data_IF_730842916457
#
_entry.id   IF_730842916457
#
_cell.length_a   1.000
_cell.length_b   1.000
_cell.length_c   1.000
_cell.angle_alpha   90.00
_cell.angle_beta   90.00
_cell.angle_gamma   90.00
#
_symmetry.space_group_name_H-M   'P 1'
#
loop_
_entity.id
_entity.type
_entity.pdbx_description
1 polymer ?
#
# COMPACT_ATOMS: atom_id res chain seq x y z
N UNK A 1 -41.61 38.67 -4.07
CA UNK A 1 -40.72 38.01 -3.81
C UNK A 1 -41.47 37.22 -2.70
N UNK A 2 -41.69 36.01 -3.27
CA UNK A 2 -42.43 35.05 -2.31
C UNK A 2 -41.50 34.35 -1.53
N UNK A 3 -41.76 33.58 -0.08
CA UNK A 3 -41.52 32.61 1.01
C UNK A 3 -40.31 31.87 0.27
N UNK A 4 -40.97 31.30 -0.69
CA UNK A 4 -40.22 29.62 -2.09
C UNK A 4 -38.95 30.48 -2.00
N UNK A 5 -38.71 31.40 -2.43
CA UNK A 5 -37.49 31.80 -2.97
C UNK A 5 -35.98 31.96 -2.05
N UNK A 6 -36.55 32.08 -0.32
CA UNK A 6 -35.60 32.28 0.35
C UNK A 6 -35.06 30.96 0.99
N UNK A 7 -35.70 30.36 0.58
CA UNK A 7 -34.59 28.35 0.73
C UNK A 7 -34.16 28.34 -0.13
N UNK A 8 -33.69 28.56 -1.62
CA UNK A 8 -33.01 28.34 -2.54
C UNK A 8 -31.57 28.78 -2.48
N UNK A 9 -30.98 29.33 -1.25
CA UNK A 9 -29.20 30.12 -1.26
C UNK A 9 -28.78 28.89 -1.22
N UNK A 10 -27.77 28.72 -2.42
CA UNK A 10 -27.07 27.58 -2.64
C UNK A 10 -25.93 27.34 -1.65
N UNK A 11 -26.47 26.39 -0.80
CA UNK A 11 -25.19 26.18 0.35
C UNK A 11 -23.99 25.72 0.03
N UNK A 12 -23.12 27.06 0.35
CA UNK A 12 -21.54 27.38 0.07
C UNK A 12 -20.98 25.96 1.25
N UNK A 13 -21.30 25.19 1.47
CA UNK A 13 -21.07 24.17 2.32
C UNK A 13 -20.32 23.30 1.20
N UNK A 14 -21.41 22.85 0.58
CA UNK A 14 -21.20 21.74 -0.81
C UNK A 14 -19.51 22.05 -1.45
N UNK A 15 -19.42 23.10 -1.85
CA UNK A 15 -18.21 22.88 -3.17
C UNK A 15 -16.84 22.84 -1.97
N UNK A 16 -17.32 23.54 -0.58
CA UNK A 16 -16.14 23.47 0.32
C UNK A 16 -16.04 21.81 0.80
N UNK A 17 -16.91 20.77 1.09
CA UNK A 17 -16.43 20.03 0.87
C UNK A 17 -16.27 18.69 0.05
N UNK A 18 -16.42 18.72 -1.22
CA UNK A 18 -15.96 18.34 -2.34
C UNK A 18 -14.45 18.72 -2.58
N UNK A 19 -14.27 20.13 -2.00
CA UNK A 19 -12.54 20.25 -2.10
C UNK A 19 -11.70 19.86 -0.56
N UNK A 20 -12.61 19.50 0.14
CA UNK A 20 -12.31 18.77 1.20
C UNK A 20 -11.84 17.26 1.19
N UNK A 21 -12.36 16.75 0.27
CA UNK A 21 -12.49 15.49 0.03
C UNK A 21 -11.76 15.04 -1.28
N UNK A 22 -11.43 15.81 -2.06
CA UNK A 22 -9.97 15.79 -2.62
C UNK A 22 -8.98 16.15 -2.17
N UNK A 23 -8.82 17.08 -1.45
CA UNK A 23 -7.58 17.40 -0.52
C UNK A 23 -7.56 15.80 0.34
N UNK A 24 -8.16 15.29 1.20
CA UNK A 24 -8.15 14.41 1.85
C UNK A 24 -7.59 13.23 1.01
N UNK A 25 -8.30 12.73 -0.30
CA UNK A 25 -7.76 12.10 -1.55
C UNK A 25 -5.79 12.46 -1.76
N UNK A 26 -5.64 13.89 -1.88
CA UNK A 26 -4.77 13.77 -2.04
C UNK A 26 -3.57 13.74 -0.88
N UNK A 27 -3.99 13.93 0.25
CA UNK A 27 -3.05 13.83 1.63
C UNK A 27 -2.80 12.43 1.59
N UNK A 28 -4.38 11.11 1.48
CA UNK A 28 -3.66 10.25 1.24
C UNK A 28 -2.93 9.33 0.40
N UNK A 29 -3.22 9.88 -0.75
CA UNK A 29 -1.99 9.46 -2.04
C UNK A 29 -0.47 9.86 -1.80
N UNK A 30 -0.62 10.76 -1.54
CA UNK A 30 0.80 11.23 -1.03
C UNK A 30 1.42 10.48 0.15
N UNK A 31 0.62 10.48 1.42
CA UNK A 31 0.89 9.54 2.08
C UNK A 31 1.36 8.15 2.12
N UNK A 32 0.40 7.31 1.42
CA UNK A 32 0.89 6.09 0.63
C UNK A 32 1.76 5.86 -0.37
N UNK A 33 2.27 6.97 -1.29
CA UNK A 33 3.54 6.65 -2.04
C UNK A 33 4.82 6.83 -1.14
N UNK A 34 4.55 7.78 0.40
CA UNK A 34 5.71 8.11 0.99
C UNK A 34 5.85 6.58 2.03
N UNK A 35 4.93 6.51 1.78
CA UNK A 35 5.64 5.00 3.08
C UNK A 35 5.56 3.65 2.09
N UNK A 36 5.18 3.56 0.52
CA UNK A 36 5.04 2.50 -0.13
C UNK A 36 6.70 1.87 0.13
N UNK A 37 6.93 0.53 0.23
CA UNK A 37 8.07 -0.41 0.64
C UNK A 37 8.88 0.40 -0.53
N UNK A 38 10.63 0.55 -0.93
CA UNK A 38 11.10 0.54 -1.83
C UNK A 38 12.46 -0.45 -2.03
N UNK A 39 12.59 -0.96 -3.11
CA UNK A 39 13.42 -2.08 -3.12
C UNK A 39 14.58 -1.18 -2.76
N UNK A 40 15.66 -1.64 -2.15
CA UNK A 40 17.50 -1.30 -1.76
C UNK A 40 18.68 -2.07 -1.92
N UNK A 41 19.71 -1.44 -1.45
CA UNK A 41 20.69 -2.73 -1.66
C UNK A 41 20.64 -2.97 0.01
N UNK A 42 21.57 -4.18 0.20
CA UNK A 42 21.87 -4.69 1.83
C UNK A 42 22.67 -3.50 2.14
N UNK A 43 23.80 -2.77 1.19
CA UNK A 43 25.25 -2.04 1.48
C UNK A 43 24.13 -0.57 2.07
N UNK A 44 22.84 -0.48 1.65
CA UNK A 44 22.15 0.67 1.69
C UNK A 44 21.59 0.52 3.32
N UNK A 45 21.00 -0.60 3.49
CA UNK A 45 20.99 -1.17 5.18
C UNK A 45 21.95 -0.48 6.19
N UNK A 46 22.87 -0.94 5.67
CA UNK A 46 24.28 -1.42 6.56
C UNK A 46 24.94 0.53 6.52
N UNK A 47 24.41 1.15 5.78
CA UNK A 47 24.44 2.72 5.84
C UNK A 47 23.57 3.45 6.71
N UNK A 48 22.00 2.83 6.34
CA UNK A 48 21.37 4.08 7.42
C UNK A 48 21.32 2.78 8.71
N UNK A 49 22.17 1.91 9.09
CA UNK A 49 21.96 1.77 10.52
C UNK A 49 23.24 2.12 10.86
N UNK A 50 24.50 1.61 10.39
CA UNK A 50 25.71 2.85 10.71
C UNK A 50 24.95 4.32 11.37
N UNK A 51 24.34 5.33 10.71
CA UNK A 51 23.74 6.53 10.53
C UNK A 51 22.73 6.20 11.55
N UNK A 52 22.61 5.54 12.46
CA UNK A 52 21.14 5.57 13.49
C UNK A 52 19.91 6.14 13.36
N UNK A 53 19.66 5.73 11.42
CA UNK A 53 18.02 5.80 10.91
C UNK A 53 17.48 4.57 10.92
N UNK A 54 17.77 3.78 11.38
CA UNK A 54 17.13 2.28 11.57
C UNK A 54 16.22 2.27 12.58
N UNK A 55 14.70 2.41 12.40
CA UNK A 55 13.82 2.27 13.95
C UNK A 55 13.52 1.28 14.04
N UNK A 56 13.25 0.39 13.04
CA UNK A 56 12.82 -1.12 13.11
C UNK A 56 13.18 -2.06 11.96
N UNK A 57 13.53 -3.29 12.00
CA UNK A 57 13.88 -4.05 10.66
C UNK A 57 13.10 -5.44 11.15
N UNK A 58 12.79 -6.15 9.73
CA UNK A 58 12.57 -7.75 10.22
C UNK A 58 13.47 -8.24 8.78
N UNK A 59 13.25 -9.43 9.18
CA UNK A 59 13.46 -11.01 8.49
C UNK A 59 12.81 -11.35 7.47
N UNK A 60 12.35 -11.49 6.24
CA UNK A 60 11.28 -12.07 5.71
C UNK A 60 11.55 -13.26 4.64
N UNK A 61 10.80 -14.43 4.06
CA UNK A 61 11.24 -15.39 3.64
C UNK A 61 10.47 -14.73 1.75
N UNK A 62 9.83 -14.11 1.76
CA UNK A 62 9.08 -13.54 0.53
C UNK A 62 7.80 -12.49 1.24
N UNK A 63 8.22 -11.72 0.30
CA UNK A 63 6.28 -10.75 -0.19
C UNK A 63 5.55 -12.05 -0.12
N UNK A 64 4.55 -12.05 0.52
CA UNK A 64 3.66 -12.76 0.47
C UNK A 64 2.89 -12.77 -1.08
N UNK A 65 1.74 -13.24 -1.32
CA UNK A 65 1.28 -13.00 -2.65
C UNK A 65 0.02 -11.66 -2.55
N UNK A 66 0.48 -11.20 -3.31
CA UNK A 66 -0.70 -9.74 -3.54
C UNK A 66 -1.71 -9.84 -3.91
N UNK A 67 -1.95 -10.94 -4.42
CA UNK A 67 -3.56 -11.36 -4.31
C UNK A 67 -4.20 -12.03 -3.49
N UNK A 68 -3.71 -12.22 -2.53
CA UNK A 68 -4.39 -12.31 -1.11
C UNK A 68 -4.52 -10.79 -0.04
N UNK A 69 -4.39 -10.14 -0.82
CA UNK A 69 -4.97 -8.85 -0.17
C UNK A 69 -6.28 -8.08 -0.81
N UNK A 70 -7.33 -8.60 -0.42
CA UNK A 70 -8.75 -8.30 -0.58
C UNK A 70 -8.75 -6.84 -1.00
N UNK A 71 -8.27 -5.54 -0.17
CA UNK A 71 -8.29 -4.78 -0.54
C UNK A 71 -7.16 -3.73 -1.22
N UNK A 72 -7.37 -2.83 -1.68
CA UNK A 72 -5.33 -2.09 -2.46
C UNK A 72 -5.32 -1.49 -1.13
N UNK A 73 -5.21 -0.98 -0.01
CA UNK A 73 -4.97 -0.56 0.87
C UNK A 73 -4.32 -1.09 1.62
N UNK A 74 -4.20 -2.92 2.18
CA UNK A 74 -3.74 -3.65 2.82
C UNK A 74 -2.56 -3.85 2.73
N UNK A 75 -1.36 -3.77 3.85
CA UNK A 75 -0.22 -4.31 3.56
C UNK A 75 -0.02 -5.95 3.27
N UNK A 76 1.23 -5.92 2.18
CA UNK A 76 1.24 -6.94 1.78
C UNK A 76 1.57 -7.70 2.97
N UNK A 77 1.43 -9.09 3.25
CA UNK A 77 1.77 -9.89 4.25
C UNK A 77 3.20 -10.32 4.13
N UNK A 78 4.19 -10.69 4.76
CA UNK A 78 5.19 -11.54 4.80
C UNK A 78 4.98 -12.65 5.39
N UNK A 79 5.65 -13.35 4.25
CA UNK A 79 5.52 -15.23 4.94
C UNK A 79 7.01 -15.50 5.46
N UNK A 80 6.23 -16.09 6.32
CA UNK A 80 7.70 -16.91 7.38
C UNK A 80 7.38 -18.23 7.48
N UNK A 81 8.39 -18.63 6.81
CA UNK A 81 8.39 -20.48 6.55
C UNK A 81 9.26 -20.76 7.57
N UNK A 82 9.30 -21.15 8.66
CA UNK A 82 10.36 -21.42 10.16
C UNK A 82 10.98 -22.34 9.10
N UNK A 83 11.29 -22.81 7.86
CA UNK A 83 12.11 -23.86 7.48
C UNK A 83 12.86 -23.14 6.37
N UNK A 84 13.24 -21.76 5.85
CA UNK A 84 13.85 -21.33 4.98
C UNK A 84 14.17 -20.48 5.14
N UNK A 85 15.68 -20.45 4.60
CA UNK A 85 16.34 -19.18 5.09
C UNK A 85 15.85 -17.62 4.07
N UNK A 86 15.77 -16.37 5.47
CA UNK A 86 15.04 -15.33 4.99
C UNK A 86 15.44 -14.92 3.89
N UNK A 87 14.79 -14.50 2.64
CA UNK A 87 15.41 -13.75 1.52
C UNK A 87 15.16 -12.59 1.30
N UNK A 88 14.62 -11.98 2.33
CA UNK A 88 14.06 -10.60 2.32
C UNK A 88 14.56 -9.43 3.69
N UNK A 89 15.44 -8.73 3.73
CA UNK A 89 15.55 -7.98 5.00
C UNK A 89 14.71 -6.82 4.73
N UNK A 90 14.18 -6.55 5.53
CA UNK A 90 13.40 -5.53 6.07
C UNK A 90 13.41 -4.07 6.78
N UNK A 91 13.60 -3.28 6.59
CA UNK A 91 14.15 -1.98 7.40
C UNK A 91 12.75 -0.81 7.04
N UNK A 92 12.96 -0.27 8.50
CA UNK A 92 12.58 1.19 8.65
C UNK A 92 13.12 2.02 8.81
N UNK A 93 13.09 3.28 8.48
CA UNK A 93 13.63 4.56 9.27
C UNK A 93 12.76 5.49 9.56
N UNK A 94 13.57 6.43 10.15
CA UNK A 94 12.39 7.35 11.20
C UNK A 94 11.41 8.40 10.96
N UNK A 95 11.09 8.85 9.29
CA UNK A 95 10.23 9.02 8.81
C UNK A 95 9.26 8.11 8.24
N UNK A 96 9.03 6.49 8.98
CA UNK A 96 8.17 5.80 8.77
C UNK A 96 8.44 5.19 7.05
N UNK A 97 9.51 5.16 6.58
CA UNK A 97 9.78 5.22 5.19
C UNK A 97 10.59 3.22 5.55
N UNK A 98 9.88 2.64 4.45
CA UNK A 98 10.24 1.13 4.31
C UNK A 98 11.14 0.73 3.24
N UNK A 99 11.71 0.17 3.56
CA UNK A 99 12.74 0.00 2.42
C UNK A 99 12.99 -1.79 2.58
N UNK A 100 13.43 -2.12 1.39
CA UNK A 100 13.61 -3.52 1.82
C UNK A 100 15.24 -4.27 0.51
N UNK A 101 15.67 -5.33 0.61
CA UNK A 101 16.58 -5.66 -0.06
C UNK A 101 16.22 -7.34 0.23
N UNK A 102 16.82 -7.87 -1.21
CA UNK A 102 16.54 -9.11 -1.48
C UNK A 102 17.86 -9.55 -1.11
N UNK A 103 18.01 -10.68 -0.37
CA UNK A 103 19.33 -11.03 0.05
C UNK A 103 19.62 -12.56 -0.99
N UNK A 104 20.47 -12.67 -1.54
CA UNK A 104 20.96 -13.82 -2.36
C UNK A 104 21.11 -15.32 -1.16
N UNK A 105 20.04 -16.42 -1.77
CA UNK A 105 20.52 -17.67 -0.94
C UNK A 105 22.22 -17.76 -0.63
N UNK A 106 22.35 -18.31 0.31
CA UNK A 106 23.88 -18.28 0.86
C UNK A 106 24.40 -17.77 1.10
N UNK A 107 24.04 -15.81 0.92
CA UNK A 107 25.01 -15.17 1.33
C UNK A 107 24.93 -14.92 2.89
N UNK A 108 26.56 -15.21 3.42
CA UNK A 108 26.72 -15.06 4.83
C UNK A 108 26.43 -14.17 5.50
N UNK A 109 25.52 -12.62 4.69
CA UNK A 109 25.44 -11.70 5.52
C UNK A 109 24.16 -12.10 6.07
N UNK A 110 23.25 -13.00 5.33
CA UNK A 110 22.29 -13.48 6.07
C UNK A 110 21.87 -14.26 7.19
N UNK A 111 23.17 -14.46 7.78
CA UNK A 111 23.55 -15.33 8.65
C UNK A 111 22.76 -17.02 9.09
N UNK A 112 22.46 -17.43 7.78
CA UNK A 112 21.64 -18.91 7.34
C UNK A 112 22.94 -19.38 6.44
N UNK A 113 23.19 -20.54 7.13
CA UNK A 113 23.89 -21.39 6.53
C UNK A 113 22.81 -22.25 5.40
N UNK A 114 23.34 -22.45 3.97
CA UNK A 114 22.65 -23.24 2.98
C UNK A 114 22.34 -24.76 3.45
N UNK A 115 22.36 -25.20 4.48
CA UNK A 115 22.66 -26.61 4.76
C UNK A 115 21.37 -26.34 5.59
N UNK A 116 20.34 -25.62 6.00
CA UNK A 116 19.17 -25.19 7.05
C UNK A 116 19.73 -25.28 8.57
N UNK A 117 20.40 -25.81 9.18
CA UNK A 117 21.32 -26.12 9.82
C UNK A 117 21.35 -24.92 10.49
N UNK A 118 20.70 -23.95 11.43
CA UNK A 118 20.75 -23.18 12.52
C UNK A 118 22.16 -23.30 12.60
N UNK A 119 22.58 -22.65 12.38
CA UNK A 119 24.47 -22.13 13.23
C UNK A 119 23.53 -21.67 14.36
N UNK A 120 23.67 -22.78 15.44
CA UNK A 120 23.35 -22.62 16.71
C UNK A 120 24.46 -21.44 17.34
N UNK A 121 24.13 -20.30 17.65
CA UNK A 121 24.73 -19.47 18.67
C UNK A 121 25.57 -20.41 19.95
N UNK A 122 26.76 -20.94 19.53
CA UNK A 122 26.99 -22.02 20.55
C UNK A 122 26.35 -23.09 20.52
N UNK A 123 26.24 -23.87 20.20
CA UNK A 123 26.73 -25.60 20.37
C UNK A 123 28.65 -25.55 20.82
N UNK A 124 28.64 -25.61 21.63
CA UNK A 124 29.76 -26.04 22.56
C UNK A 124 30.33 -27.63 21.91
N UNK A 125 30.77 -27.05 21.12
CA UNK A 125 31.51 -28.86 20.41
C UNK A 125 31.68 -29.89 22.50
N UNK A 126 31.85 -30.55 22.21
CA UNK A 126 32.50 -31.08 23.74
C UNK A 126 33.72 -30.62 23.71
N UNK A 127 34.28 -30.11 24.44
CA UNK A 127 35.77 -29.14 24.68
C UNK A 127 36.58 -31.03 24.62
N UNK A 128 37.12 -30.66 23.69
CA UNK A 128 38.13 -31.82 23.03
C UNK A 128 39.58 -31.09 24.19
N UNK A 129 39.66 -31.86 25.34
CA UNK A 129 40.70 -31.07 26.08
C UNK A 129 42.26 -30.65 25.54
N UNK A 130 42.24 -30.29 25.03
CA UNK A 130 44.26 -29.82 24.54
C UNK A 130 44.11 -29.08 23.44
N UNK A 131 42.88 -28.34 22.70
CA UNK A 131 43.58 -27.62 21.60
C UNK A 131 43.05 -26.04 21.93
N UNK A 132 43.74 -25.58 22.40
CA UNK A 132 43.65 -23.88 22.00
C UNK A 132 43.58 -23.86 21.09
N UNK A 133 42.73 -23.75 20.04
CA UNK A 133 41.51 -23.31 18.93
C UNK A 133 40.72 -22.40 19.31
N UNK A 134 40.61 -21.37 19.81
CA UNK A 134 39.20 -20.46 19.87
C UNK A 134 38.82 -20.19 18.27
N UNK A 135 37.90 -20.85 18.04
CA UNK A 135 37.19 -20.85 16.56
C UNK A 135 36.38 -19.75 16.67
N UNK A 136 37.28 -18.23 16.82
CA UNK A 136 36.32 -17.12 16.46
C UNK A 136 35.63 -17.15 15.07
N UNK A 137 34.38 -17.60 15.75
CA UNK A 137 33.50 -17.50 14.51
C UNK A 137 33.63 -15.69 13.98
N UNK A 138 34.43 -15.13 12.91
CA UNK A 138 34.19 -13.97 12.39
C UNK A 138 32.71 -13.36 12.81
N UNK A 139 32.57 -12.41 13.63
CA UNK A 139 31.03 -11.71 14.40
C UNK A 139 30.56 -11.52 12.91
N UNK A 140 29.76 -12.83 12.85
CA UNK A 140 28.51 -12.73 11.89
C UNK A 140 27.95 -11.21 11.21
N UNK A 141 28.19 -10.67 9.86
CA UNK A 141 27.47 -8.67 9.86
C UNK A 141 26.32 -8.74 10.23
N UNK A 142 25.89 -9.67 10.41
CA UNK A 142 24.18 -9.62 11.09
C UNK A 142 24.47 -9.32 12.44
N UNK A 143 25.04 -9.83 13.21
CA UNK A 143 25.30 -9.84 14.60
C UNK A 143 25.55 -8.16 15.33
N UNK A 144 26.83 -7.56 14.03
CA UNK A 144 27.41 -6.39 13.97
C UNK A 144 25.71 -5.07 13.94
N UNK A 145 25.45 -5.39 12.74
CA UNK A 145 23.96 -5.04 12.55
C UNK A 145 22.87 -5.47 13.95
N UNK A 146 22.71 -6.34 14.49
CA UNK A 146 21.91 -6.34 15.62
C UNK A 146 22.76 -5.81 16.24
N UNK A 147 23.74 -5.30 16.50
CA UNK A 147 24.51 -4.80 17.55
C UNK A 147 24.57 -3.04 17.59
N UNK A 148 23.92 -2.84 16.17
CA UNK A 148 24.17 -1.50 16.33
C UNK A 148 22.12 -1.11 15.97
N UNK A 149 21.32 -1.92 15.69
CA UNK A 149 19.76 -1.85 15.70
C UNK A 149 18.71 -2.28 17.06
N UNK A 150 18.37 -1.32 17.34
CA UNK A 150 17.43 -1.60 18.64
C UNK A 150 16.97 -3.11 18.87
N UNK A 151 17.19 -3.32 20.23
CA UNK A 151 17.04 -4.84 20.81
C UNK A 151 15.40 -4.55 20.57
N UNK A 152 14.47 -3.90 20.54
CA UNK A 152 13.27 -4.93 20.10
C UNK A 152 12.93 -5.27 18.84
N UNK A 153 12.98 -6.85 19.26
CA UNK A 153 12.61 -7.65 18.21
C UNK A 153 11.46 -7.92 18.10
N UNK A 154 10.74 -7.38 18.78
CA UNK A 154 8.89 -7.59 18.36
C UNK A 154 8.36 -6.03 18.38
N UNK A 155 9.19 -5.69 17.16
CA UNK A 155 8.46 -4.13 17.02
C UNK A 155 7.20 -4.48 16.63
N UNK A 156 6.44 -3.93 17.77
CA UNK A 156 4.54 -3.73 17.62
C UNK A 156 4.74 -2.84 16.26
N UNK A 157 4.06 -3.33 15.34
CA UNK A 157 3.82 -2.73 14.37
C UNK A 157 3.03 -1.39 14.32
N UNK A 158 4.02 -0.51 14.18
CA UNK A 158 3.62 1.04 13.97
C UNK A 158 2.64 1.00 13.33
N UNK A 159 1.32 1.87 14.45
CA UNK A 159 0.02 1.61 13.15
C UNK A 159 0.30 2.57 12.30
N UNK A 160 -0.54 1.56 10.79
CA UNK A 160 -0.38 2.41 9.66
C UNK A 160 -1.33 3.00 9.82
N UNK A 161 -1.20 4.48 9.20
CA UNK A 161 -1.90 5.44 9.25
C UNK A 161 -2.92 5.40 7.83
N UNK A 162 -2.12 4.70 7.00
CA UNK A 162 -2.73 5.39 5.52
C UNK A 162 -3.92 4.16 5.12
N UNK A 163 -3.93 2.71 6.04
CA UNK A 163 -4.87 1.73 5.86
C UNK A 163 -6.28 2.51 6.65
N UNK A 164 -6.13 3.22 7.98
CA UNK A 164 -6.71 3.38 8.92
C UNK A 164 -7.62 5.35 7.71
N UNK A 165 -6.98 5.88 7.39
CA UNK A 165 -7.50 6.97 6.12
C UNK A 165 -7.67 6.62 4.82
N UNK A 166 -7.76 4.84 4.76
CA UNK A 166 -8.23 5.12 3.59
C UNK A 166 -9.61 4.55 3.95
N UNK A 167 -9.54 3.59 5.15
CA UNK A 167 -10.92 3.20 5.60
C UNK A 167 -12.10 4.51 5.75
N UNK A 168 -11.88 5.28 6.65
CA UNK A 168 -12.05 6.39 7.03
C UNK A 168 -13.04 7.06 5.28
N UNK A 169 -11.91 7.26 4.39
CA UNK A 169 -12.55 7.76 3.34
C UNK A 169 -13.41 6.71 2.76
N UNK A 170 -13.18 5.58 2.38
CA UNK A 170 -14.25 4.82 2.19
C UNK A 170 -15.81 4.34 2.70
N UNK A 171 -15.47 4.52 4.05
CA UNK A 171 -16.51 4.55 4.96
C UNK A 171 -17.63 5.84 4.55
N UNK A 172 -16.77 7.20 4.47
CA UNK A 172 -17.51 8.31 4.32
C UNK A 172 -18.50 8.67 3.14
N UNK A 173 -17.38 7.91 2.25
CA UNK A 173 -18.35 7.51 0.39
C UNK A 173 -19.10 7.00 0.65
N UNK A 174 -19.03 5.86 1.41
CA UNK A 174 -20.29 4.77 1.03
C UNK A 174 -21.42 5.53 1.75
N UNK A 175 -21.41 6.20 3.03
CA UNK A 175 -22.53 6.54 3.66
C UNK A 175 -23.28 7.79 2.62
N UNK A 176 -22.19 8.92 2.32
CA UNK A 176 -22.26 9.78 1.17
C UNK A 176 -23.67 9.22 -0.05
N UNK A 177 -22.98 8.01 -0.09
CA UNK A 177 -23.70 7.27 -1.70
C UNK A 177 -25.35 6.63 -1.16
N UNK A 178 -25.17 6.37 0.12
CA UNK A 178 -26.30 5.49 0.44
C UNK A 178 -26.94 6.75 0.59
N UNK A 179 -26.94 7.40 1.78
CA UNK A 179 -27.64 8.64 2.22
C UNK A 179 -27.86 9.73 1.40
N UNK A 180 -27.05 10.08 0.45
CA UNK A 180 -27.16 11.23 -0.64
C UNK A 180 -28.31 11.26 -0.93
N UNK A 181 -28.48 12.22 -2.34
CA UNK A 181 -29.23 12.19 -3.58
C UNK A 181 -28.77 11.14 -4.38
N UNK A 182 -30.07 10.79 -4.87
CA UNK A 182 -29.55 9.57 -5.90
C UNK A 182 -28.91 10.44 -7.38
N UNK A 183 -27.78 9.32 -7.90
CA UNK A 183 -27.02 9.61 -9.02
C UNK A 183 -27.70 10.38 -10.66
N UNK A 184 -27.51 10.77 -11.01
CA UNK A 184 -28.22 11.51 -12.25
C UNK A 184 -27.80 10.21 -13.70
N UNK A 185 -26.44 10.19 -13.52
CA UNK A 185 -25.64 9.34 -14.47
C UNK A 185 -26.31 7.49 -14.23
N UNK A 186 -25.92 7.26 -13.38
CA UNK A 186 -25.22 5.60 -13.02
C UNK A 186 -26.79 5.71 -11.93
N UNK A 187 -27.15 4.39 -11.70
CA UNK A 187 -27.46 3.78 -10.32
C UNK A 187 -26.58 3.58 -9.10
N UNK A 188 -27.21 3.65 -7.78
CA UNK A 188 -26.49 3.71 -6.84
C UNK A 188 -25.58 2.81 -6.45
N UNK A 189 -25.59 1.84 -7.53
CA UNK A 189 -24.77 0.37 -7.59
C UNK A 189 -23.70 0.14 -8.66
N UNK A 190 -24.30 0.86 -9.53
CA UNK A 190 -22.89 1.32 -10.64
C UNK A 190 -21.68 2.47 -10.31
N UNK A 191 -22.58 3.29 -9.18
CA UNK A 191 -20.98 4.10 -8.19
C UNK A 191 -20.86 3.06 -7.41
N UNK A 192 -20.97 2.53 -6.95
CA UNK A 192 -20.91 1.02 -5.87
C UNK A 192 -19.73 0.61 -6.02
N UNK A 193 -20.09 -0.10 -7.60
CA UNK A 193 -18.95 -0.55 -8.28
C UNK A 193 -17.39 0.13 -8.49
N UNK A 194 -18.00 1.03 -9.23
CA UNK A 194 -16.78 2.23 -9.39
C UNK A 194 -16.47 2.88 -8.52
N UNK A 195 -16.35 2.75 -7.45
CA UNK A 195 -15.82 2.83 -6.18
C UNK A 195 -14.68 2.58 -5.41
N UNK A 196 -15.07 0.89 -5.96
CA UNK A 196 -14.20 -0.19 -5.90
C UNK A 196 -13.11 -0.16 -6.45
N UNK A 197 -12.67 0.78 -7.51
CA UNK A 197 -11.66 0.81 -8.70
C UNK A 197 -10.26 1.34 -7.80
N UNK A 198 -9.27 0.53 -7.86
CA UNK A 198 -7.94 0.85 -6.92
C UNK A 198 -7.49 2.17 -7.05
N UNK A 199 -7.32 2.78 -5.58
CA UNK A 199 -6.70 3.79 -5.77
C UNK A 199 -7.49 4.86 -5.06
N UNK A 200 -9.03 4.58 -5.00
CA UNK A 200 -10.38 5.46 -5.19
C UNK A 200 -10.09 6.13 -6.30
N UNK A 201 -9.69 5.51 -7.46
CA UNK A 201 -10.27 6.58 -8.82
C UNK A 201 -11.58 6.81 -8.93
N UNK A 202 -12.25 5.71 -8.26
CA UNK A 202 -14.03 5.83 -9.12
C UNK A 202 -14.43 7.16 -8.35
N UNK A 203 -14.25 7.14 -6.72
CA UNK A 203 -14.90 8.45 -5.79
C UNK A 203 -14.35 9.66 -6.60
N UNK A 204 -13.12 9.56 -7.51
CA UNK A 204 -12.10 11.20 -7.73
C UNK A 204 -13.72 11.30 -8.94
N UNK A 205 -13.66 10.51 -10.14
CA UNK A 205 -15.01 10.32 -11.19
C UNK A 205 -15.94 10.58 -10.67
N UNK A 206 -16.37 9.97 -9.76
CA UNK A 206 -17.90 10.47 -9.14
C UNK A 206 -17.95 11.64 -8.82
N UNK A 207 -17.10 12.13 -7.47
CA UNK A 207 -17.27 13.91 -7.34
C UNK A 207 -17.15 14.54 -9.02
N UNK A 208 -15.86 14.02 -9.62
CA UNK A 208 -16.56 14.95 -10.91
C UNK A 208 -17.57 15.12 -12.20
N UNK A 209 -17.69 14.18 -12.05
CA UNK A 209 -18.96 13.54 -13.10
C UNK A 209 -20.63 13.86 -12.45
N UNK A 210 -21.17 13.23 -11.39
CA UNK A 210 -21.96 13.64 -10.37
C UNK A 210 -22.21 14.88 -9.89
N UNK A 211 -21.39 15.40 -9.62
CA UNK A 211 -20.91 16.78 -8.40
C UNK A 211 -22.06 16.48 -8.04
N UNK A 212 -22.45 15.35 -7.07
CA UNK A 212 -23.04 15.45 -5.91
C UNK A 212 -23.66 16.91 -4.86
N UNK A 213 -24.70 17.15 -5.03
CA UNK A 213 -24.91 18.77 -4.51
C UNK A 213 -24.69 20.08 -5.91
N UNK A 214 -24.56 19.71 -6.99
CA UNK A 214 -24.61 20.63 -7.98
C UNK A 214 -26.35 20.81 -8.58
N UNK A 215 -26.74 21.60 -8.79
CA UNK A 215 -28.21 22.01 -9.31
C UNK A 215 -28.66 20.55 -10.38
N UNK A 216 -29.77 19.95 -10.21
CA UNK A 216 -30.23 19.36 -11.53
C UNK A 216 -30.06 19.81 -13.08
N UNK A 217 -29.30 19.56 -13.52
CA UNK A 217 -29.06 19.59 -14.74
C UNK A 217 -29.64 18.21 -15.36
N UNK A 218 -31.45 18.11 -15.89
CA UNK A 218 -31.33 17.03 -16.04
C UNK A 218 -31.01 16.46 -17.50
N UNK A 219 -30.35 15.09 -17.50
CA UNK A 219 -29.58 14.68 -18.65
C UNK A 219 -30.81 14.80 -19.52
N UNK A 220 -30.24 14.82 -20.68
CA UNK A 220 -30.89 14.68 -22.25
C UNK A 220 -31.41 13.32 -22.53
N UNK A 221 -33.00 13.01 -22.78
CA UNK A 221 -33.58 11.96 -23.00
C UNK A 221 -33.27 11.15 -23.40
N UNK A 222 -33.33 9.67 -23.53
CA UNK A 222 -32.90 8.91 -24.74
C UNK A 222 -33.66 8.77 -25.40
N UNK A 223 -33.54 9.07 -26.92
CA UNK A 223 -33.87 9.18 -28.40
C UNK A 223 -34.98 7.81 -28.52
N UNK A 224 -34.91 6.32 -28.03
CA UNK A 224 -35.52 5.67 -27.97
C UNK A 224 -36.63 5.28 -27.08
N UNK A 225 -36.40 5.54 -25.51
CA UNK A 225 -37.08 5.41 -24.88
C UNK A 225 -38.06 6.75 -24.17
N UNK A 226 -37.85 7.99 -24.72
CA UNK A 226 -37.94 9.17 -24.09
C UNK A 226 -37.27 9.79 -22.27
N UNK A 227 -37.03 8.08 -21.69
CA UNK A 227 -35.99 8.55 -20.62
C UNK A 227 -34.82 8.71 -20.54
N UNK A 228 -34.54 9.26 -19.46
CA UNK A 228 -33.60 9.53 -19.07
C UNK A 228 -32.10 8.52 -18.90
N UNK A 229 -30.97 8.25 -19.78
CA UNK A 229 -30.26 7.04 -19.87
C UNK A 229 -29.37 6.85 -18.43
N UNK A 230 -29.39 5.98 -17.84
CA UNK A 230 -29.13 5.38 -16.48
C UNK A 230 -27.99 4.26 -16.78
N UNK A 231 -27.09 4.11 -16.67
CA UNK A 231 -26.12 3.46 -16.35
C UNK A 231 -26.25 2.33 -15.14
N UNK A 232 -26.67 0.87 -15.24
CA UNK A 232 -27.39 0.24 -14.14
C UNK A 232 -26.09 -0.32 -13.74
N UNK A 233 -26.36 -1.26 -12.86
CA UNK A 233 -25.08 -2.08 -11.39
C UNK A 233 -24.47 -2.68 -12.29
N UNK A 234 -24.83 -3.80 -13.22
CA UNK A 234 -23.55 -4.43 -14.07
C UNK A 234 -23.24 -3.91 -14.74
N UNK A 235 -23.44 -3.15 -15.58
CA UNK A 235 -22.48 -2.29 -16.10
C UNK A 235 -20.99 -1.24 -15.39
N UNK A 236 -21.79 -0.94 -13.86
CA UNK A 236 -20.26 -0.37 -13.11
C UNK A 236 -19.89 -2.11 -13.25
N UNK A 237 -20.18 -2.78 -12.35
CA UNK A 237 -19.39 -4.16 -11.90
C UNK A 237 -18.32 -4.42 -13.39
N UNK A 238 -18.69 -4.22 -14.53
CA UNK A 238 -18.44 -4.84 -16.11
C UNK A 238 -17.23 -3.63 -15.93
N UNK A 239 -17.10 -2.78 -16.00
CA UNK A 239 -16.54 -1.51 -16.02
C UNK A 239 -15.35 -1.94 -14.83
N UNK A 240 -15.56 -1.90 -13.36
CA UNK A 240 -14.54 -1.96 -12.46
C UNK A 240 -13.93 -3.13 -13.01
N UNK A 241 -13.88 -4.65 -13.19
CA UNK A 241 -13.50 -5.45 -13.89
C UNK A 241 -12.37 -5.21 -15.09
N UNK A 242 -12.62 -4.45 -16.24
CA UNK A 242 -12.18 -4.55 -17.28
C UNK A 242 -11.27 -3.00 -16.71
N UNK A 243 -11.03 -2.13 -15.74
CA UNK A 243 -10.34 -1.36 -15.47
C UNK A 243 -9.14 -1.93 -15.07
N UNK A 244 -9.69 -3.13 -13.83
CA UNK A 244 -8.60 -3.91 -13.06
C UNK A 244 -7.70 -4.29 -13.87
N UNK A 245 -8.30 -5.49 -15.50
CA UNK A 245 -7.88 -5.80 -16.25
C UNK A 245 -6.92 -4.98 -16.83
N UNK A 246 -7.21 -3.54 -17.16
CA UNK A 246 -6.55 -2.69 -17.91
C UNK A 246 -4.91 -2.33 -17.08
N UNK A 247 -5.35 -1.99 -15.45
CA UNK A 247 -4.04 -1.89 -14.66
C UNK A 247 -3.37 -2.88 -14.38
N UNK A 248 -3.83 -4.01 -14.42
CA UNK A 248 -2.78 -4.88 -14.47
C UNK A 248 -1.96 -5.65 -15.17
N UNK A 249 -2.43 -5.43 -16.68
CA UNK A 249 -1.43 -5.42 -17.84
C UNK A 249 -1.05 -3.91 -17.94
N UNK A 250 -1.28 -2.61 -17.52
CA UNK A 250 -0.63 -1.90 -17.19
C UNK A 250 0.82 -1.76 -16.66
N UNK A 251 0.58 -2.27 -15.17
CA UNK A 251 1.15 -2.61 -14.09
C UNK A 251 2.47 -3.64 -14.38
N UNK A 252 2.16 -5.00 -15.51
CA UNK A 252 2.99 -5.77 -15.45
C UNK A 252 3.72 -5.80 -16.80
N UNK A 253 3.16 -4.48 -17.46
CA UNK A 253 3.85 -3.80 -18.78
C UNK A 253 5.18 -2.64 -18.32
N UNK A 254 4.95 -2.06 -17.46
CA UNK A 254 5.59 -1.23 -16.60
C UNK A 254 7.05 -1.84 -15.52
N UNK A 255 6.31 -3.41 -15.24
CA UNK A 255 7.64 -3.85 -14.48
C UNK A 255 8.08 -4.73 -15.72
N UNK A 256 7.82 -5.16 -17.37
CA UNK A 256 8.86 -5.51 -18.03
C UNK A 256 9.82 -4.42 -18.96
N UNK A 257 9.17 -3.42 -18.70
CA UNK A 257 10.37 -2.50 -19.08
C UNK A 257 11.48 -2.35 -18.06
N UNK A 258 12.83 -2.57 -19.01
CA UNK A 258 14.00 -2.70 -18.78
C UNK A 258 14.58 -0.97 -17.71
N UNK A 259 15.30 -1.48 -16.40
CA UNK A 259 15.79 -0.68 -15.37
C UNK A 259 16.25 0.58 -15.94
N UNK A 260 17.10 0.40 -17.25
CA UNK A 260 16.95 1.91 -17.41
C UNK A 260 16.17 2.87 -17.67
N UNK A 261 14.88 2.60 -17.93
CA UNK A 261 13.98 3.37 -18.15
C UNK A 261 12.81 3.77 -17.16
N UNK A 262 13.15 2.98 -15.99
CA UNK A 262 12.72 3.19 -14.68
C UNK A 262 13.31 4.11 -14.05
N UNK A 263 13.62 5.64 -13.79
CA UNK A 263 14.86 6.48 -12.99
C UNK A 263 14.81 5.28 -12.05
N UNK A 264 15.71 4.68 -11.45
CA UNK A 264 16.08 4.15 -10.37
C UNK A 264 16.59 5.51 -9.73
N UNK A 265 15.72 5.27 -8.34
CA UNK A 265 16.39 6.92 -7.51
C UNK A 265 18.03 6.75 -6.94
N UNK A 266 18.83 6.91 -8.24
CA UNK A 266 19.80 6.99 -8.18
C UNK A 266 20.86 6.20 -7.40
N UNK A 267 22.55 6.23 -7.26
CA UNK A 267 22.87 5.05 -7.72
C UNK A 267 23.01 4.33 -5.95
#
# INVERSE_FOLDING_TARGET
MTVVDAVRAPSRVFPVLRLALVGLWVVWAAAAWWVAPRAATFERAEADAAADRVVSYQWADSFGDANGSLLWFTAVPFTYSGDAAPQVFIWRTGFGRVHYAQVPAGDPRSGYSLDGVPTEPGQLQPIQPGSDFSVVSPPTRSDDLARLLPTDRQGNPVPYFPPVLATILALLCLAILIQGPAPKLGTRWFWFFLGGLPFGLGMLLWLRVERPWAEPVSPAPDKKTGQPKRYSGLTGLGLMFLTGIVISILVALLRSLPEWLVPSALP
#
